data_IF_546279737528
#
_entry.id   IF_546279737528
#
_cell.length_a   1.000
_cell.length_b   1.000
_cell.length_c   1.000
_cell.angle_alpha   90.00
_cell.angle_beta   90.00
_cell.angle_gamma   90.00
#
_symmetry.space_group_name_H-M   'P 1'
#
loop_
_entity.id
_entity.type
_entity.pdbx_description
1 polymer ?
#
# COMPACT_ATOMS: atom_id res chain seq x y z
N UNK A 1 19.99 -6.43 12.35
CA UNK A 1 19.03 -5.72 12.77
C UNK A 1 19.47 -4.27 13.04
N UNK A 2 20.25 -4.03 13.34
CA UNK A 2 20.67 -2.77 13.47
C UNK A 2 20.52 -1.62 12.04
N UNK A 3 20.73 -2.23 11.01
CA UNK A 3 20.55 -1.57 9.64
C UNK A 3 19.34 -1.18 8.91
N UNK A 4 17.96 -2.47 9.77
CA UNK A 4 17.14 -2.43 9.40
C UNK A 4 15.97 -1.27 10.41
N UNK A 5 16.44 -1.39 11.59
CA UNK A 5 15.76 -0.31 12.80
C UNK A 5 16.69 0.86 12.04
N UNK A 6 17.95 1.27 11.73
CA UNK A 6 18.06 2.42 11.18
C UNK A 6 17.13 3.35 10.20
N UNK A 7 17.07 2.14 8.84
CA UNK A 7 16.02 2.38 7.87
C UNK A 7 14.63 2.38 7.98
N UNK A 8 14.20 2.60 9.00
CA UNK A 8 12.82 2.50 9.68
C UNK A 8 12.68 4.06 10.46
N UNK A 9 14.29 3.99 10.99
CA UNK A 9 13.96 5.11 11.62
C UNK A 9 13.79 7.10 11.08
N UNK A 10 15.06 6.42 9.34
CA UNK A 10 14.71 7.31 8.49
C UNK A 10 13.71 8.01 7.95
N UNK A 11 12.97 6.44 6.93
CA UNK A 11 11.90 6.29 6.25
C UNK A 11 10.60 7.06 6.86
N UNK A 12 10.08 6.89 8.48
CA UNK A 12 8.85 6.94 8.79
C UNK A 12 8.82 8.70 8.91
N UNK A 13 9.66 9.43 9.53
CA UNK A 13 9.59 11.52 9.09
C UNK A 13 9.49 11.31 7.75
N UNK A 14 10.21 10.74 6.98
CA UNK A 14 10.23 11.23 5.85
C UNK A 14 8.39 11.29 5.33
N UNK A 15 7.89 9.95 5.46
CA UNK A 15 6.96 9.41 4.96
C UNK A 15 5.64 10.67 5.93
N UNK A 16 5.81 11.01 6.95
CA UNK A 16 4.94 11.68 7.76
C UNK A 16 5.19 12.69 7.45
N UNK A 17 6.51 13.21 7.19
CA UNK A 17 6.46 14.78 6.66
C UNK A 17 5.66 14.99 5.39
N UNK A 18 6.20 13.60 4.11
CA UNK A 18 5.46 13.98 3.13
C UNK A 18 4.08 13.95 3.43
N UNK A 19 3.20 12.82 4.04
CA UNK A 19 2.06 13.18 4.01
C UNK A 19 1.53 14.55 4.95
N UNK A 20 2.31 15.12 5.88
CA UNK A 20 1.71 16.13 6.20
C UNK A 20 1.62 17.11 4.90
N UNK A 21 2.59 17.46 4.51
CA UNK A 21 3.21 18.53 3.40
C UNK A 21 2.15 18.41 2.63
N UNK A 22 1.84 17.46 2.64
CA UNK A 22 0.33 17.31 0.78
C UNK A 22 1.09 17.44 -0.30
N UNK A 23 0.19 17.79 -1.46
CA UNK A 23 0.87 18.14 -2.94
C UNK A 23 1.62 18.97 -2.84
N UNK A 24 3.00 18.84 -3.85
CA UNK A 24 3.27 17.57 -4.24
C UNK A 24 4.12 16.44 -3.83
N UNK A 25 4.49 17.11 -2.46
CA UNK A 25 5.68 15.58 -1.68
C UNK A 25 5.13 14.55 -1.93
N UNK A 26 3.50 14.05 -1.46
CA UNK A 26 2.93 12.76 -1.85
C UNK A 26 3.38 12.62 -3.14
N UNK A 27 3.29 12.87 -4.05
CA UNK A 27 3.13 12.14 -5.43
C UNK A 27 4.32 12.32 -5.70
N UNK A 28 5.43 12.80 -5.45
CA UNK A 28 6.92 12.35 -5.69
C UNK A 28 7.37 11.43 -4.59
N UNK A 29 6.85 11.36 -3.38
CA UNK A 29 6.91 9.97 -2.38
C UNK A 29 6.76 8.79 -3.25
N UNK A 30 5.03 8.51 -3.74
CA UNK A 30 4.51 7.30 -3.90
C UNK A 30 5.37 6.95 -5.09
N UNK A 31 5.81 8.36 -6.23
CA UNK A 31 5.94 7.77 -7.35
C UNK A 31 7.35 6.96 -7.14
N UNK A 32 8.51 7.60 -6.30
CA UNK A 32 9.66 7.26 -5.66
C UNK A 32 9.58 5.80 -5.67
N UNK A 33 8.39 5.45 -4.92
CA UNK A 33 8.43 4.14 -3.99
C UNK A 33 7.77 3.14 -5.23
N UNK A 34 7.05 3.00 -5.99
CA UNK A 34 6.52 2.58 -7.05
C UNK A 34 7.51 2.20 -7.90
N UNK A 35 8.27 3.43 -8.32
CA UNK A 35 9.67 3.12 -9.31
C UNK A 35 10.49 1.71 -8.63
N UNK A 36 10.97 2.07 -7.51
CA UNK A 36 11.61 0.82 -6.68
C UNK A 36 11.12 0.23 -6.49
N UNK A 37 9.52 -0.32 -6.06
CA UNK A 37 8.84 -1.35 -6.66
C UNK A 37 9.21 -2.48 -8.12
N UNK A 38 8.57 -1.27 -8.93
CA UNK A 38 9.03 -2.10 -10.39
C UNK A 38 10.22 -2.41 -10.84
N UNK A 39 11.09 -2.03 -10.04
CA UNK A 39 12.71 -2.59 -10.20
C UNK A 39 13.00 -3.33 -9.90
N UNK A 40 12.70 -3.67 -8.63
CA UNK A 40 12.45 -4.83 -7.04
C UNK A 40 11.59 -6.11 -7.91
N UNK A 41 10.09 -5.54 -8.46
CA UNK A 41 9.21 -6.87 -9.04
C UNK A 41 10.40 -7.45 -10.37
N UNK A 42 10.79 -6.36 -11.23
CA UNK A 42 11.27 -6.58 -12.67
C UNK A 42 12.58 -7.45 -11.97
N UNK A 43 13.44 -7.34 -11.01
CA UNK A 43 14.52 -7.90 -10.86
C UNK A 43 14.58 -9.23 -9.83
N UNK A 44 13.30 -9.54 -9.50
CA UNK A 44 13.27 -10.67 -8.72
C UNK A 44 12.76 -11.81 -9.28
N UNK A 45 11.99 -11.64 -10.78
CA UNK A 45 11.64 -12.30 -11.59
C UNK A 45 12.84 -12.59 -12.35
N UNK A 46 13.26 -14.02 -13.05
CA UNK A 46 14.43 -13.93 -13.87
C UNK A 46 13.67 -13.69 -14.84
N UNK A 47 14.82 -12.82 -15.91
CA UNK A 47 14.27 -12.63 -16.88
C UNK A 47 16.04 -11.86 -17.51
N UNK A 48 15.74 -11.81 -19.31
CA UNK A 48 17.13 -11.11 -19.63
C UNK A 48 16.84 -9.42 -19.81
N UNK A 49 15.88 -9.00 -19.40
CA UNK A 49 15.80 -7.52 -20.03
C UNK A 49 15.13 -6.56 -18.74
N UNK A 50 15.45 -7.11 -17.14
CA UNK A 50 15.04 -6.43 -16.14
C UNK A 50 14.09 -4.76 -16.21
N UNK A 51 15.20 -3.70 -16.70
CA UNK A 51 15.42 -2.24 -17.01
C UNK A 51 14.06 -2.05 -17.92
N UNK A 52 13.83 -2.68 -19.09
CA UNK A 52 12.79 -2.61 -19.94
C UNK A 52 11.43 -3.00 -18.98
N UNK A 53 11.21 -4.22 -18.53
CA UNK A 53 10.29 -4.10 -17.44
C UNK A 53 9.96 -3.55 -16.58
N UNK A 54 10.80 -3.14 -15.97
CA UNK A 54 10.75 -2.05 -15.01
C UNK A 54 10.71 -0.76 -15.31
N UNK A 55 10.60 -0.31 -16.67
CA UNK A 55 10.59 0.81 -17.22
C UNK A 55 8.39 0.96 -17.43
N UNK A 56 8.62 -0.43 -17.89
CA UNK A 56 6.69 -0.92 -18.59
C UNK A 56 6.23 -0.43 -16.90
N UNK A 57 6.51 -0.75 -15.90
CA UNK A 57 5.71 -0.99 -14.54
C UNK A 57 5.67 0.33 -14.28
N UNK A 58 6.23 0.76 -14.33
CA UNK A 58 6.70 2.38 -13.68
C UNK A 58 5.88 3.18 -14.40
N UNK A 59 5.99 2.93 -16.05
CA UNK A 59 4.99 3.87 -17.02
C UNK A 59 3.88 3.61 -16.39
N UNK A 60 3.14 2.39 -16.56
CA UNK A 60 1.95 2.20 -16.25
C UNK A 60 1.18 2.49 -14.85
N UNK A 61 2.46 2.18 -14.12
CA UNK A 61 1.81 3.21 -12.65
C UNK A 61 1.89 4.42 -12.58
N UNK A 62 2.77 5.40 -13.02
CA UNK A 62 2.64 6.93 -13.05
C UNK A 62 1.61 7.20 -14.08
N UNK A 63 0.91 6.56 -14.95
CA UNK A 63 -0.20 6.72 -15.41
C UNK A 63 -1.27 6.62 -14.65
N UNK A 64 -1.09 5.99 -13.64
CA UNK A 64 -2.18 5.48 -12.74
C UNK A 64 -2.22 6.48 -11.14
N UNK A 65 -0.87 7.75 -11.17
CA UNK A 65 -1.19 8.72 -10.21
C UNK A 65 -1.35 9.89 -11.04
N UNK A 66 -1.41 9.85 -12.49
CA UNK A 66 -1.71 11.46 -13.10
C UNK A 66 -2.75 11.31 -13.93
N UNK A 67 -3.89 9.95 -14.10
CA UNK A 67 -5.00 10.19 -14.80
C UNK A 67 -6.22 9.82 -14.09
N UNK A 68 -7.00 10.59 -14.02
CA UNK A 68 -8.34 10.72 -13.23
C UNK A 68 -9.41 10.38 -14.04
N UNK A 69 -9.21 9.83 -15.63
CA UNK A 69 -10.63 9.08 -16.40
C UNK A 69 -9.76 7.68 -16.54
N UNK A 70 -10.86 6.94 -15.63
CA UNK A 70 -10.84 5.72 -15.35
C UNK A 70 -10.82 5.17 -16.32
N UNK A 71 -11.16 5.10 -17.58
CA UNK A 71 -11.33 4.48 -18.69
C UNK A 71 -9.93 4.72 -19.55
N UNK A 72 -9.07 6.01 -19.48
CA UNK A 72 -8.09 6.03 -19.89
C UNK A 72 -6.73 5.06 -18.78
N UNK A 73 -7.35 5.05 -17.89
CA UNK A 73 -5.90 3.94 -16.70
C UNK A 73 -6.78 3.10 -17.41
N UNK A 74 -7.98 2.24 -17.11
CA UNK A 74 -7.96 0.94 -17.54
C UNK A 74 -7.10 0.59 -19.00
N UNK A 75 -7.21 1.72 -19.65
CA UNK A 75 -6.84 1.47 -21.04
C UNK A 75 -5.21 1.32 -21.26
N UNK A 76 -4.69 1.88 -20.55
CA UNK A 76 -3.11 2.14 -20.03
C UNK A 76 -2.47 0.90 -19.84
N UNK A 77 -3.37 0.34 -19.02
CA UNK A 77 -2.92 -0.82 -17.95
C UNK A 77 -3.19 -2.09 -18.87
N UNK A 78 -4.67 -1.96 -19.42
CA UNK A 78 -4.69 -2.92 -20.30
C UNK A 78 -3.25 -2.91 -21.72
N UNK A 79 -3.23 -1.92 -22.18
CA UNK A 79 -2.23 -1.64 -23.20
C UNK A 79 -0.85 -2.22 -22.55
N UNK A 80 -0.10 -1.67 -21.75
CA UNK A 80 0.72 -2.03 -21.25
C UNK A 80 0.77 -3.52 -20.83
N UNK A 81 -0.37 -3.84 -19.92
CA UNK A 81 -0.29 -5.57 -20.17
C UNK A 81 0.46 -6.41 -21.19
N UNK A 82 -0.09 -6.51 -21.71
CA UNK A 82 -0.18 -6.71 -23.14
C UNK A 82 0.93 -6.88 -24.06
N UNK A 83 1.65 -5.42 -24.10
CA UNK A 83 2.85 -4.92 -24.39
C UNK A 83 4.16 -6.35 -23.73
N UNK A 84 4.03 -6.04 -22.63
CA UNK A 84 4.72 -6.81 -21.59
C UNK A 84 4.58 -8.22 -21.71
N UNK A 85 3.23 -9.01 -22.21
CA UNK A 85 2.95 -9.67 -22.76
C UNK A 85 3.27 -10.55 -23.71
N UNK A 86 3.19 -9.83 -24.76
CA UNK A 86 4.40 -10.18 -26.35
C UNK A 86 6.01 -9.84 -26.04
N UNK A 87 6.14 -8.40 -25.24
CA UNK A 87 7.85 -8.77 -25.08
C UNK A 87 8.17 -10.08 -24.08
N UNK A 88 8.04 -10.43 -23.53
CA UNK A 88 8.33 -11.77 -22.85
C UNK A 88 7.70 -12.85 -23.31
N UNK A 89 7.24 -13.72 -24.86
CA UNK A 89 6.74 -14.20 -24.78
C UNK A 89 8.33 -16.07 -25.13
N UNK A 90 9.63 -14.95 -24.66
CA UNK A 90 10.66 -16.05 -25.09
C UNK A 90 10.61 -16.24 -23.39
N UNK A 91 10.32 -15.37 -22.84
CA UNK A 91 10.65 -15.60 -21.17
C UNK A 91 10.39 -16.78 -20.38
N UNK A 92 10.91 -17.56 -19.56
CA UNK A 92 10.22 -18.12 -19.06
C UNK A 92 8.99 -18.44 -17.83
N UNK A 93 9.11 -16.71 -17.17
CA UNK A 93 8.44 -16.39 -16.42
C UNK A 93 7.59 -15.61 -16.76
N UNK A 94 6.81 -15.55 -18.19
CA UNK A 94 6.36 -14.50 -18.96
C UNK A 94 5.17 -14.27 -17.82
N UNK A 95 4.23 -15.17 -17.35
CA UNK A 95 2.57 -14.56 -16.31
C UNK A 95 3.52 -14.21 -15.27
N UNK A 96 4.44 -14.31 -14.59
CA UNK A 96 4.57 -13.11 -13.50
C UNK A 96 5.49 -11.59 -13.81
N UNK A 97 6.01 -11.98 -14.84
CA UNK A 97 6.15 -10.40 -15.90
C UNK A 97 5.09 -9.57 -15.62
N UNK A 98 4.49 -10.56 -16.60
CA UNK A 98 3.02 -9.72 -17.39
C UNK A 98 2.15 -9.14 -15.83
N UNK A 99 1.69 -10.23 -15.01
CA UNK A 99 1.44 -9.51 -13.74
C UNK A 99 1.67 -8.66 -12.76
N UNK A 100 3.53 -8.30 -13.30
CA UNK A 100 3.81 -7.31 -12.28
C UNK A 100 2.96 -5.71 -12.89
N UNK A 101 2.36 -5.38 -13.94
CA UNK A 101 1.80 -4.57 -14.58
C UNK A 101 0.52 -4.13 -13.82
N UNK A 102 -0.53 -5.11 -14.08
CA UNK A 102 -1.21 -4.55 -12.80
C UNK A 102 -1.39 -4.43 -11.26
N UNK A 103 -0.47 -5.75 -10.81
CA UNK A 103 -0.35 -5.71 -9.65
C UNK A 103 0.37 -4.23 -8.84
N UNK A 104 1.02 -3.62 -9.52
CA UNK A 104 1.86 -2.72 -9.22
C UNK A 104 1.00 -1.53 -9.40
N UNK A 105 0.39 -1.13 -10.52
CA UNK A 105 -0.35 -0.08 -10.83
C UNK A 105 -1.54 -0.15 -10.21
N UNK A 106 -1.56 -1.04 -10.02
CA UNK A 106 -3.57 -1.11 -8.88
C UNK A 106 -2.84 -1.15 -7.67
N UNK A 107 -2.14 -1.91 -6.91
CA UNK A 107 -1.70 -1.76 -5.57
C UNK A 107 -0.83 -0.25 -5.26
N UNK A 108 -0.01 0.43 -5.94
CA UNK A 108 0.28 1.77 -5.47
C UNK A 108 -0.43 3.23 -6.09
N UNK A 109 -1.34 2.33 -7.19
CA UNK A 109 -2.47 3.71 -7.34
C UNK A 109 -3.65 3.81 -6.49
N UNK A 110 -4.25 2.28 -5.66
CA UNK A 110 -5.04 1.92 -4.67
C UNK A 110 -4.71 2.95 -3.91
N UNK A 111 -3.08 2.74 -3.09
CA UNK A 111 -3.21 4.06 -1.87
C UNK A 111 -2.41 4.97 -2.36
N UNK A 112 -2.98 5.89 -3.43
CA UNK A 112 -2.35 7.26 -3.71
C UNK A 112 -4.38 7.64 -3.99
N UNK A 113 -4.80 6.47 -4.59
CA UNK A 113 -6.07 7.32 -4.40
C UNK A 113 -7.31 6.82 -3.16
N UNK A 114 -6.46 6.65 -2.50
CA UNK A 114 -7.12 6.54 -0.78
C UNK A 114 -6.72 7.89 0.02
N UNK A 115 -5.17 8.43 -0.43
CA UNK A 115 -4.67 9.58 0.25
C UNK A 115 -5.96 11.06 -0.57
N UNK A 116 -5.81 10.68 -2.07
CA UNK A 116 -6.86 11.42 -2.84
C UNK A 116 -8.24 11.85 -2.82
N UNK A 117 -9.08 10.88 -2.38
CA UNK A 117 -10.60 10.42 -1.70
C UNK A 117 -10.50 11.25 -0.83
N UNK A 118 -10.05 11.28 0.28
CA UNK A 118 -10.27 11.63 1.37
C UNK A 118 -9.80 13.51 1.64
N UNK A 119 -9.13 13.72 0.41
CA UNK A 119 -8.76 15.50 0.00
C UNK A 119 -10.10 15.84 -0.49
N UNK A 120 -10.25 15.08 -1.23
CA UNK A 120 -11.69 15.58 -1.90
C UNK A 120 -13.28 15.35 -1.33
N UNK A 121 -13.09 13.98 -0.85
CA UNK A 121 -14.86 13.49 0.32
C UNK A 121 -14.81 13.36 1.44
N UNK A 122 -13.59 13.41 2.11
CA UNK A 122 -13.33 13.76 4.15
C UNK A 122 -14.00 14.73 4.16
N UNK A 123 -14.85 14.21 6.02
CA UNK A 123 -15.54 15.35 6.63
C UNK A 123 -14.54 15.99 7.29
N UNK A 124 -13.41 15.76 7.45
CA UNK A 124 -11.72 16.77 7.68
C UNK A 124 -11.79 17.59 6.18
N UNK A 125 -11.44 18.84 6.43
CA UNK A 125 -11.72 19.53 4.82
C UNK A 125 -10.20 19.67 4.74
N UNK A 126 -9.93 19.45 3.44
CA UNK A 126 -8.06 19.94 2.88
C UNK A 126 -7.59 18.43 3.33
N UNK A 127 -6.17 18.68 3.06
CA UNK A 127 -5.44 18.07 2.73
C UNK A 127 -4.86 17.26 4.98
N UNK A 128 -5.39 17.71 5.64
CA UNK A 128 -5.51 17.04 7.21
C UNK A 128 -6.32 15.70 7.02
N UNK A 129 -7.33 15.99 6.76
CA UNK A 129 -8.09 14.80 5.71
C UNK A 129 -7.49 13.67 5.27
N UNK A 130 -7.21 14.08 4.58
CA UNK A 130 -5.92 13.08 3.59
C UNK A 130 -4.89 12.48 4.44
N UNK A 131 -4.29 13.59 5.19
CA UNK A 131 -2.80 12.86 5.85
C UNK A 131 -3.42 11.79 7.65
N UNK A 132 -5.01 12.18 8.06
CA UNK A 132 -5.43 11.40 9.08
C UNK A 132 -5.81 10.12 8.31
N UNK A 133 -6.47 10.13 7.16
CA UNK A 133 -6.93 8.60 6.61
C UNK A 133 -5.75 7.80 6.43
N UNK A 134 -5.06 8.00 5.59
CA UNK A 134 -3.77 7.62 5.45
C UNK A 134 -3.00 6.91 6.15
N UNK A 135 -2.83 7.86 6.94
CA UNK A 135 -1.80 7.64 8.21
C UNK A 135 -2.18 6.39 9.38
N UNK A 136 -3.99 6.55 9.65
CA UNK A 136 -4.74 5.14 10.02
C UNK A 136 -4.48 4.25 9.22
N UNK A 137 -4.50 4.07 7.58
CA UNK A 137 -4.98 2.68 7.07
C UNK A 137 -3.05 2.20 7.23
N UNK A 138 -2.62 3.39 6.79
CA UNK A 138 -0.76 2.68 7.40
C UNK A 138 -0.59 2.03 8.72
N UNK A 139 -1.12 2.83 9.89
CA UNK A 139 -0.61 2.40 10.99
C UNK A 139 -1.63 0.80 11.57
N UNK A 140 -3.12 0.65 11.11
CA UNK A 140 -3.31 -0.60 10.48
C UNK A 140 -2.71 -1.76 9.95
N UNK A 141 -2.37 -1.84 8.61
CA UNK A 141 -1.02 -2.50 8.07
C UNK A 141 -0.32 -2.54 9.04
N UNK A 142 0.69 -1.76 9.33
CA UNK A 142 1.76 -2.32 10.65
C UNK A 142 0.96 -2.73 11.80
N UNK A 143 0.03 -2.86 12.32
CA UNK A 143 -0.77 -3.32 13.39
C UNK A 143 -0.69 -4.90 13.28
N UNK A 144 -1.21 -5.36 12.06
CA UNK A 144 -1.10 -6.80 11.43
C UNK A 144 0.10 -7.53 11.61
N UNK A 145 0.88 -6.45 11.13
CA UNK A 145 1.98 -6.94 10.33
C UNK A 145 3.06 -7.29 11.98
N UNK A 146 3.11 -6.09 13.01
CA UNK A 146 3.90 -6.24 13.71
C UNK A 146 2.78 -7.07 15.38
N UNK A 147 1.46 -7.32 15.60
CA UNK A 147 0.65 -8.18 16.36
C UNK A 147 1.20 -9.19 15.71
N UNK A 148 1.21 -9.66 14.15
CA UNK A 148 1.15 -11.17 13.39
C UNK A 148 2.77 -11.66 13.97
N UNK A 149 4.29 -10.67 13.73
CA UNK A 149 5.30 -10.90 14.66
C UNK A 149 4.96 -11.28 15.80
N UNK A 150 4.66 -10.62 16.76
CA UNK A 150 4.61 -11.01 18.26
C UNK A 150 4.68 -12.06 18.45
N UNK A 151 2.83 -11.99 18.18
CA UNK A 151 1.84 -12.97 18.84
C UNK A 151 2.42 -14.40 17.82
N UNK A 152 3.00 -14.72 16.90
CA UNK A 152 3.39 -15.55 16.11
C UNK A 152 4.48 -16.10 16.81
N UNK A 153 5.29 -15.71 16.58
CA UNK A 153 6.61 -15.53 17.27
C UNK A 153 6.48 -16.31 18.79
N UNK A 154 5.70 -15.97 19.52
CA UNK A 154 5.92 -16.10 20.86
C UNK A 154 4.83 -17.58 21.45
N UNK A 155 3.81 -17.66 20.84
CA UNK A 155 2.88 -18.48 20.96
C UNK A 155 2.76 -19.86 19.48
N UNK A 156 3.86 -19.50 18.68
CA UNK A 156 3.91 -20.18 18.12
C UNK A 156 2.57 -20.86 17.43
N UNK A 157 2.12 -22.33 17.72
CA UNK A 157 0.92 -22.47 17.39
C UNK A 157 0.94 -23.31 15.76
N UNK A 158 -0.20 -23.54 15.00
CA UNK A 158 -0.37 -24.29 13.58
C UNK A 158 -0.41 -23.77 12.70
N UNK A 159 0.77 -23.53 12.21
CA UNK A 159 0.76 -23.09 10.57
C UNK A 159 -0.45 -23.06 9.76
N UNK A 160 -0.06 -21.75 9.09
CA UNK A 160 -1.19 -21.27 8.21
C UNK A 160 -1.28 -21.45 6.93
N UNK A 161 -0.06 -21.77 6.90
CA UNK A 161 0.30 -22.01 4.62
C UNK A 161 1.51 -22.47 4.65
N UNK A 162 1.78 -24.19 5.41
CA UNK A 162 3.42 -24.52 5.22
C UNK A 162 4.00 -24.57 3.94
N UNK A 163 3.29 -25.14 2.96
CA UNK A 163 4.21 -24.92 1.61
C UNK A 163 4.39 -23.51 0.55
N UNK A 164 3.49 -22.05 1.47
CA UNK A 164 3.81 -20.99 0.95
C UNK A 164 4.61 -19.87 2.02
N UNK A 165 4.65 -20.40 3.39
CA UNK A 165 5.57 -19.41 3.94
C UNK A 165 5.17 -20.24 5.56
N UNK A 166 6.74 -21.24 5.32
CA UNK A 166 6.54 -22.17 6.41
C UNK A 166 6.56 -21.31 8.06
N UNK A 167 6.91 -20.01 7.96
CA UNK A 167 6.43 -18.97 9.39
C UNK A 167 5.76 -18.90 10.09
N UNK A 168 4.97 -18.67 9.13
CA UNK A 168 3.17 -17.85 9.50
C UNK A 168 2.88 -18.85 10.22
N UNK A 169 2.16 -18.35 11.19
CA UNK A 169 1.02 -19.21 11.92
C UNK A 169 -0.53 -18.23 12.46
N UNK A 170 -1.44 -19.41 12.66
CA UNK A 170 -2.90 -19.08 13.12
C UNK A 170 -2.56 -18.24 14.07
N UNK A 171 -1.85 -18.24 15.36
CA UNK A 171 -1.92 -17.29 16.54
C UNK A 171 -1.46 -15.98 16.09
N UNK A 172 -0.56 -15.75 14.81
CA UNK A 172 -0.04 -14.60 14.43
C UNK A 172 -0.70 -13.96 13.66
N UNK A 173 -1.79 -14.74 13.17
CA UNK A 173 -2.97 -13.59 12.31
C UNK A 173 -3.95 -13.25 12.74
N UNK A 174 -4.36 -14.18 14.07
CA UNK A 174 -5.27 -13.22 15.01
C UNK A 174 -4.80 -12.31 15.77
N UNK A 175 -3.11 -12.34 16.38
CA UNK A 175 -2.59 -11.42 17.24
C UNK A 175 -2.61 -10.12 16.40
N UNK A 176 -2.49 -10.38 14.75
CA UNK A 176 -2.42 -9.04 13.63
C UNK A 176 -3.77 -8.71 13.80
N UNK A 177 -4.49 -9.21 13.38
CA UNK A 177 -6.10 -8.84 13.31
C UNK A 177 -6.58 -7.94 14.63
N UNK A 178 -6.07 -8.36 16.08
CA UNK A 178 -6.41 -7.90 17.21
C UNK A 178 -5.80 -6.55 17.28
N UNK A 179 -4.16 -7.09 17.03
CA UNK A 179 -3.24 -4.85 16.83
C UNK A 179 -4.04 -4.12 16.44
N UNK A 180 -4.33 -4.69 14.91
CA UNK A 180 -4.95 -3.57 14.03
C UNK A 180 -5.83 -3.18 14.60
N UNK A 181 -6.86 -3.90 15.28
CA UNK A 181 -8.22 -3.28 15.73
C UNK A 181 -8.10 -2.60 16.75
N UNK A 182 -7.33 -2.69 17.64
CA UNK A 182 -6.79 -1.71 18.95
C UNK A 182 -5.82 -0.48 18.48
N UNK A 183 -5.09 -0.46 17.21
CA UNK A 183 -4.72 0.99 16.98
C UNK A 183 -5.87 1.59 16.27
N UNK A 184 -6.38 0.58 15.33
CA UNK A 184 -7.55 1.57 14.97
C UNK A 184 -8.45 1.84 15.91
N UNK A 185 -9.37 2.21 17.12
CA UNK A 185 -9.53 2.24 18.09
C UNK A 185 -8.85 3.26 18.71
N UNK A 186 -7.73 3.23 18.82
CA UNK A 186 -7.03 3.89 20.09
C UNK A 186 -6.97 5.02 18.85
N UNK A 187 -6.54 4.79 17.50
CA UNK A 187 -6.00 6.04 16.72
C UNK A 187 -7.60 7.09 16.53
N UNK A 188 -8.78 6.05 15.93
CA UNK A 188 -9.86 6.81 15.85
C UNK A 188 -10.75 8.07 17.46
N UNK A 189 -10.13 7.09 18.08
CA UNK A 189 -10.49 7.80 19.38
C UNK A 189 -9.63 9.40 19.80
N UNK A 190 -8.42 9.50 19.32
CA UNK A 190 -7.51 10.20 19.79
C UNK A 190 -7.75 11.58 18.47
N UNK A 191 -8.01 10.96 17.28
CA UNK A 191 -8.14 11.88 16.04
C UNK A 191 -9.93 12.89 16.47
N UNK A 192 -11.03 11.82 17.38
CA UNK A 192 -11.83 12.58 17.46
C UNK A 192 -11.73 13.65 18.54
N UNK A 193 -11.13 13.47 19.37
CA UNK A 193 -10.92 14.17 20.61
C UNK A 193 -10.18 15.46 20.10
N UNK A 194 -9.16 15.32 19.10
CA UNK A 194 -7.92 16.14 18.91
C UNK A 194 -8.82 17.59 18.04
N UNK A 195 -10.02 16.91 16.78
CA UNK A 195 -10.53 17.39 15.88
C UNK A 195 -11.95 17.84 16.11
N UNK A 196 -12.52 17.50 17.55
CA UNK A 196 -13.50 17.31 17.43
C UNK A 196 -14.95 17.08 16.89
N UNK A 197 -14.42 15.95 16.18
CA UNK A 197 -15.27 15.32 15.11
C UNK A 197 -16.30 14.78 15.89
N UNK A 198 -17.52 14.77 15.19
CA UNK A 198 -18.64 14.16 15.23
C UNK A 198 -18.53 12.55 14.54
N UNK A 199 -19.21 11.35 15.64
CA UNK A 199 -18.68 10.27 15.44
C UNK A 199 -19.38 9.54 14.17
N UNK A 200 -19.42 8.88 13.11
CA UNK A 200 -19.61 8.88 11.99
C UNK A 200 -20.86 7.71 11.89
N UNK A 201 -20.59 7.05 13.07
CA UNK A 201 -21.22 5.45 13.02
C UNK A 201 -22.59 5.62 13.62
N UNK A 202 -22.55 6.89 15.08
CA UNK A 202 -24.16 6.83 15.90
C UNK A 202 -25.01 7.55 15.07
N UNK A 203 -24.30 8.43 14.34
CA UNK A 203 -25.46 9.28 13.42
C UNK A 203 -26.13 8.02 12.21
N UNK A 204 -25.51 7.76 11.67
CA UNK A 204 -25.79 6.87 10.47
C UNK A 204 -26.52 5.97 10.33
N UNK A 205 -26.58 5.26 11.84
CA UNK A 205 -28.01 4.16 12.98
C UNK A 205 -29.02 4.98 13.08
N UNK A 206 -29.07 6.21 12.80
CA UNK A 206 -30.33 6.86 13.50
C UNK A 206 -31.07 6.92 12.05
N UNK A 207 -30.72 6.79 10.64
CA UNK A 207 -31.20 7.31 9.54
C UNK A 207 -31.74 6.11 8.74
N UNK A 208 -31.29 5.03 9.19
CA UNK A 208 -31.46 3.13 8.71
C UNK A 208 -32.69 2.54 9.19
#
# INVERSE_FOLDING_TARGET
MQKRILTSLIMIPIVIGALQSGHPYVDILVFIVGAMLSWEWASMVPNKKSSVYAVCYTFAMGCSLLVFNRWVLIATIALTTLFVFIKAKEEQHRKLLTLGVPYISIGVGALYWIYYLFDTFGSIPGEKGSFVMTLWFMLMVWGVDIGGYIVGSSLKGPKLAPKISPNKTWSGLVGGVVLAVAVSFIYMFTVKNIFNLPMPLSEQLKFA
#
